data_IF_562717830029
#
_entry.id   IF_562717830029
#
_cell.length_a   1.000
_cell.length_b   1.000
_cell.length_c   1.000
_cell.angle_alpha   90.00
_cell.angle_beta   90.00
_cell.angle_gamma   90.00
#
_symmetry.space_group_name_H-M   'P 1'
#
loop_
_entity.id
_entity.type
_entity.pdbx_description
1 polymer ?
#
# COMPACT_ATOMS: atom_id res chain seq x y z
N UNK A 1 3.94 20.97 49.10
CA UNK A 1 3.69 21.44 47.58
C UNK A 1 3.60 21.09 46.74
N UNK A 2 3.43 19.31 46.79
CA UNK A 2 3.77 18.56 45.76
C UNK A 2 2.49 17.43 45.12
N UNK A 3 1.37 17.43 46.13
CA UNK A 3 0.02 16.83 45.55
C UNK A 3 -1.02 18.27 44.86
N UNK A 4 -1.03 19.28 45.07
CA UNK A 4 -1.73 20.24 44.19
C UNK A 4 -1.65 20.54 42.85
N UNK A 5 -0.59 20.13 42.61
CA UNK A 5 0.08 20.36 40.93
C UNK A 5 0.43 19.31 40.37
N UNK A 6 -0.26 18.17 39.60
CA UNK A 6 -0.17 16.83 39.14
C UNK A 6 1.22 17.12 38.67
N UNK A 7 1.85 15.93 38.93
CA UNK A 7 3.17 15.59 38.82
C UNK A 7 3.37 15.83 37.40
N UNK A 8 4.38 16.73 36.94
CA UNK A 8 4.72 16.65 35.32
C UNK A 8 5.31 15.26 35.08
N UNK A 9 4.69 14.59 33.95
CA UNK A 9 5.36 13.96 33.78
C UNK A 9 6.38 13.88 33.12
N UNK A 10 7.46 12.48 33.43
CA UNK A 10 9.07 12.47 32.72
C UNK A 10 9.29 12.20 31.74
N UNK A 11 10.04 12.64 31.04
CA UNK A 11 10.57 12.47 29.49
C UNK A 11 10.06 11.08 28.88
N UNK A 12 10.89 9.88 30.18
CA UNK A 12 10.71 8.67 29.67
C UNK A 12 8.78 8.06 29.80
N UNK A 13 7.93 8.87 30.84
CA UNK A 13 6.78 8.26 31.39
C UNK A 13 6.05 8.60 29.78
N UNK A 14 6.39 10.19 29.37
CA UNK A 14 5.91 10.98 28.11
C UNK A 14 5.88 9.64 26.86
N UNK A 15 7.69 9.58 26.62
CA UNK A 15 7.70 8.42 25.23
C UNK A 15 7.27 7.26 25.76
N UNK A 16 6.77 6.38 26.56
CA UNK A 16 6.06 5.30 27.31
C UNK A 16 4.80 5.56 27.10
N UNK A 17 4.11 6.40 27.39
CA UNK A 17 2.51 6.64 27.25
C UNK A 17 2.29 6.89 25.77
N UNK A 18 2.96 7.29 24.73
CA UNK A 18 2.70 8.05 23.09
C UNK A 18 3.02 6.69 22.64
N UNK A 19 4.62 6.30 22.96
CA UNK A 19 4.69 4.63 22.27
C UNK A 19 2.83 3.44 22.42
N UNK A 20 2.43 3.79 23.42
CA UNK A 20 0.99 2.98 23.47
C UNK A 20 -0.12 3.72 22.91
N UNK A 21 -0.07 4.48 23.28
CA UNK A 21 -0.97 5.43 21.99
C UNK A 21 -1.04 5.11 20.91
N UNK A 22 0.60 5.28 20.06
CA UNK A 22 0.80 4.84 18.59
C UNK A 22 0.24 3.09 18.98
N UNK A 23 0.31 2.51 19.12
CA UNK A 23 0.36 0.91 19.61
C UNK A 23 -1.43 0.69 19.39
N UNK A 24 -1.79 1.47 20.40
CA UNK A 24 -3.36 1.26 20.29
C UNK A 24 -4.01 1.95 18.64
N UNK A 25 -3.67 3.06 17.92
CA UNK A 25 -3.90 3.45 17.08
C UNK A 25 -3.40 2.44 15.61
N UNK A 26 -2.55 1.85 15.57
CA UNK A 26 -1.90 0.79 14.60
C UNK A 26 -3.15 -0.18 14.83
N UNK A 27 -3.17 -1.22 15.89
CA UNK A 27 -4.71 -1.97 15.51
C UNK A 27 -6.01 -1.22 15.66
N UNK A 28 -6.33 -0.31 15.83
CA UNK A 28 -7.82 0.54 15.69
C UNK A 28 -7.73 0.93 14.10
N UNK A 29 -6.21 1.11 13.66
CA UNK A 29 -6.67 1.31 12.18
C UNK A 29 -6.26 -0.56 11.41
N UNK A 30 -5.82 -1.35 11.63
CA UNK A 30 -5.75 -2.84 11.34
C UNK A 30 -7.24 -2.98 11.48
N UNK A 31 -8.10 -2.97 12.29
CA UNK A 31 -9.62 -3.35 12.73
C UNK A 31 -10.27 -2.94 11.71
N UNK A 32 -10.21 -1.53 10.87
CA UNK A 32 -10.91 -0.55 10.15
C UNK A 32 -11.01 -1.21 8.98
N UNK A 33 -9.03 -1.44 8.60
CA UNK A 33 -8.94 -2.45 7.26
C UNK A 33 -9.80 -3.16 7.01
N UNK A 34 -9.79 -4.30 8.38
CA UNK A 34 -10.11 -5.87 8.10
C UNK A 34 -11.95 -5.54 8.05
N UNK A 35 -12.26 -4.67 8.69
CA UNK A 35 -13.95 -4.40 8.33
C UNK A 35 -13.97 -3.97 6.67
N UNK A 36 -13.30 -2.82 6.05
CA UNK A 36 -13.25 -2.56 4.45
C UNK A 36 -12.73 -3.91 3.60
N UNK A 37 -11.96 -4.53 4.25
CA UNK A 37 -11.86 -5.51 3.18
C UNK A 37 -12.83 -6.77 3.31
N UNK A 38 -13.65 -6.88 4.21
CA UNK A 38 -14.67 -7.64 4.63
C UNK A 38 -15.72 -6.86 3.50
N UNK A 39 -16.01 -5.58 3.68
CA UNK A 39 -17.25 -5.02 2.80
C UNK A 39 -16.92 -4.66 1.40
N UNK A 40 -15.26 -4.89 1.08
CA UNK A 40 -14.99 -5.17 -0.52
C UNK A 40 -15.62 -6.41 -1.03
N UNK A 41 -15.61 -7.27 -0.29
CA UNK A 41 -15.75 -8.84 -0.64
C UNK A 41 -17.37 -8.95 -0.50
N UNK A 42 -18.18 -8.35 0.01
CA UNK A 42 -19.21 -7.98 -0.02
C UNK A 42 -20.04 -7.37 -1.53
N UNK A 43 -19.29 -6.68 -1.80
CA UNK A 43 -19.03 -4.98 -2.39
C UNK A 43 -19.02 -6.09 -3.97
N UNK A 44 -18.61 -6.89 -4.11
CA UNK A 44 -17.76 -7.95 -5.12
C UNK A 44 -19.13 -9.15 -5.46
N UNK A 45 -19.54 -9.53 -4.03
CA UNK A 45 -20.70 -9.85 -4.13
C UNK A 45 -21.47 -9.69 -5.17
N UNK A 46 -21.60 -8.18 -4.71
CA UNK A 46 -23.54 -7.86 -5.23
C UNK A 46 -23.18 -7.60 -6.79
N UNK A 47 -21.84 -6.89 -6.81
CA UNK A 47 -21.50 -6.83 -8.42
C UNK A 47 -22.34 -7.53 -9.03
N UNK A 48 -21.76 -9.09 -9.16
CA UNK A 48 -21.67 -9.91 -9.49
C UNK A 48 -23.20 -10.84 -9.80
N UNK A 49 -23.99 -10.40 -8.53
CA UNK A 49 -25.33 -10.64 -8.62
C UNK A 49 -26.20 -9.69 -9.57
N UNK A 50 -26.01 -8.22 -9.83
CA UNK A 50 -26.52 -7.54 -10.21
C UNK A 50 -26.30 -7.26 -11.47
N UNK A 51 -24.76 -7.92 -11.91
CA UNK A 51 -24.40 -8.48 -13.25
C UNK A 51 -25.29 -9.09 -13.77
N UNK A 52 -25.19 -10.31 -13.45
CA UNK A 52 -26.43 -11.53 -13.76
C UNK A 52 -27.72 -10.99 -13.41
N UNK A 53 -28.29 -10.30 -13.10
CA UNK A 53 -29.76 -9.72 -13.44
C UNK A 53 -29.81 -8.96 -14.49
N UNK A 54 -28.96 -8.26 -15.27
CA UNK A 54 -28.40 -7.10 -16.56
C UNK A 54 -28.62 -5.82 -16.02
N UNK A 55 -28.42 -5.15 -14.76
CA UNK A 55 -28.44 -4.30 -13.70
C UNK A 55 -27.71 -3.56 -14.37
N UNK A 56 -27.17 -2.96 -15.40
CA UNK A 56 -25.70 -2.45 -15.62
C UNK A 56 -25.53 -0.94 -15.28
N UNK A 57 -26.41 -0.24 -14.80
CA UNK A 57 -26.36 0.65 -14.52
C UNK A 57 -25.99 0.79 -12.97
N UNK A 58 -26.81 -0.13 -11.76
CA UNK A 58 -26.29 -0.55 -10.63
C UNK A 58 -25.01 -0.87 -10.50
N UNK A 59 -24.53 -1.92 -11.32
CA UNK A 59 -22.92 -2.53 -11.24
C UNK A 59 -22.13 -1.47 -11.73
N UNK A 60 -22.50 -0.54 -12.39
CA UNK A 60 -21.35 0.73 -12.40
C UNK A 60 -21.41 1.43 -11.34
N UNK A 61 -22.49 2.11 -10.52
CA UNK A 61 -22.03 2.89 -9.36
C UNK A 61 -21.41 1.89 -8.00
N UNK A 62 -21.85 0.83 -8.17
CA UNK A 62 -21.23 -0.27 -6.96
C UNK A 62 -19.70 -0.63 -7.36
N UNK A 63 -19.48 -0.34 -8.79
CA UNK A 63 -17.69 -0.79 -9.38
C UNK A 63 -17.08 0.54 -8.52
N UNK A 64 -17.80 1.66 -9.06
CA UNK A 64 -17.15 3.35 -8.36
C UNK A 64 -16.79 2.85 -6.47
N UNK A 65 -17.82 2.68 -6.35
CA UNK A 65 -17.73 2.53 -4.66
C UNK A 65 -16.46 1.00 -3.94
N UNK A 66 -16.33 0.00 -4.64
CA UNK A 66 -15.46 -1.20 -4.66
C UNK A 66 -13.95 -0.17 -4.78
N UNK A 67 -13.54 0.46 -5.97
CA UNK A 67 -12.68 1.34 -6.38
C UNK A 67 -12.29 2.02 -5.22
N UNK A 68 -13.38 3.24 -4.57
CA UNK A 68 -12.75 3.47 -3.45
C UNK A 68 -12.32 3.22 -2.17
N UNK A 69 -13.20 2.38 -2.18
CA UNK A 69 -12.57 1.04 -1.09
C UNK A 69 -11.93 0.41 -0.68
N UNK A 70 -11.47 0.15 -2.44
CA UNK A 70 -9.51 -0.63 -2.29
C UNK A 70 -8.55 0.61 -1.92
N UNK A 71 -9.08 1.73 -2.53
CA UNK A 71 -8.15 3.16 -2.31
C UNK A 71 -8.09 3.46 -0.77
N UNK A 72 -9.34 3.01 -0.07
CA UNK A 72 -9.59 3.79 1.15
C UNK A 72 -8.19 2.07 1.86
N UNK A 73 -8.34 0.66 1.47
CA UNK A 73 -7.73 -0.29 1.98
C UNK A 73 -6.31 0.05 2.00
N UNK A 74 -5.61 0.89 0.56
CA UNK A 74 -4.39 1.26 0.46
C UNK A 74 -4.03 2.13 1.64
N UNK A 75 -4.83 3.41 1.71
CA UNK A 75 -4.75 4.27 2.27
C UNK A 75 -4.39 3.89 3.69
N UNK A 76 -5.58 2.99 4.59
CA UNK A 76 -4.97 2.59 6.14
C UNK A 76 -3.59 1.82 6.15
N UNK A 77 -3.04 1.25 4.84
CA UNK A 77 -2.10 0.29 4.75
C UNK A 77 -1.01 1.19 5.48
N UNK A 78 -1.06 2.51 4.31
CA UNK A 78 0.30 3.09 4.11
C UNK A 78 0.48 4.23 5.76
N UNK A 79 -1.19 4.44 5.78
CA UNK A 79 -1.06 5.30 7.52
C UNK A 79 -0.51 4.52 8.45
N UNK A 80 -0.57 2.98 8.73
CA UNK A 80 -0.05 2.26 9.85
C UNK A 80 1.35 2.16 9.40
N UNK A 81 1.80 1.76 8.49
CA UNK A 81 3.47 2.25 8.01
C UNK A 81 3.74 3.50 8.17
N UNK A 82 3.41 4.74 8.28
CA UNK A 82 3.47 6.23 8.82
C UNK A 82 3.88 5.73 10.76
N UNK A 83 2.71 5.49 10.78
CA UNK A 83 2.65 5.26 12.70
C UNK A 83 3.72 4.27 13.19
N UNK A 84 4.03 3.21 12.23
CA UNK A 84 5.25 1.99 12.53
C UNK A 84 6.70 2.83 12.65
N UNK A 85 6.85 3.59 11.60
CA UNK A 85 8.05 4.76 11.31
C UNK A 85 8.32 5.35 12.41
N UNK A 86 7.11 6.46 12.92
CA UNK A 86 7.18 7.25 14.06
C UNK A 86 7.13 6.55 15.43
N UNK A 87 6.60 5.13 15.48
CA UNK A 87 7.08 4.46 16.75
C UNK A 87 7.93 3.89 16.18
N UNK A 88 8.85 3.19 15.29
CA UNK A 88 10.14 3.33 15.35
C UNK A 88 11.26 4.63 15.81
N UNK A 89 10.88 5.80 15.49
CA UNK A 89 11.43 7.09 15.71
C UNK A 89 11.31 7.43 17.42
N UNK A 90 10.06 6.73 18.27
CA UNK A 90 10.15 7.08 19.05
C UNK A 90 10.95 5.86 20.01
N UNK A 91 11.09 4.62 19.50
CA UNK A 91 12.01 3.59 19.93
C UNK A 91 13.41 4.20 20.26
N UNK A 92 13.73 4.99 19.14
CA UNK A 92 14.88 5.12 19.20
C UNK A 92 15.47 6.46 19.75
N UNK A 93 14.10 7.12 19.59
CA UNK A 93 14.55 8.68 21.34
C UNK A 93 14.79 8.04 22.71
N UNK A 94 14.10 6.77 22.92
CA UNK A 94 13.92 6.13 24.22
C UNK A 94 15.39 6.00 24.36
N UNK A 95 16.05 5.29 23.74
CA UNK A 95 17.06 4.63 23.73
C UNK A 95 18.25 5.74 24.10
N UNK A 96 17.92 6.51 23.50
CA UNK A 96 19.45 7.64 23.21
C UNK A 96 18.99 8.34 24.80
N UNK A 97 18.06 8.54 25.04
CA UNK A 97 17.34 9.21 26.23
C UNK A 97 18.17 8.44 27.25
N UNK A 98 18.10 7.08 27.40
CA UNK A 98 18.57 6.12 28.35
C UNK A 98 20.34 6.36 28.14
N UNK A 99 20.91 6.41 26.87
CA UNK A 99 22.47 6.45 27.06
C UNK A 99 22.94 7.77 27.34
N UNK A 100 22.02 9.29 27.04
CA UNK A 100 22.25 9.86 27.71
C UNK A 100 21.49 10.39 29.09
N UNK A 101 21.22 9.12 29.76
CA UNK A 101 21.01 9.43 31.52
C UNK A 101 22.77 8.47 32.03
N UNK A 102 22.77 7.60 31.03
CA UNK A 102 24.07 6.97 31.20
C UNK A 102 25.33 7.62 31.09
N UNK A 103 25.89 8.61 30.14
CA UNK A 103 26.35 9.31 29.99
C UNK A 103 26.63 10.08 31.23
N UNK A 104 25.33 10.91 31.47
CA UNK A 104 25.17 12.07 32.75
C UNK A 104 26.43 11.45 33.74
N UNK A 105 25.97 10.00 34.17
CA UNK A 105 26.73 9.55 35.28
C UNK A 105 28.09 9.18 34.69
N UNK A 106 28.07 8.66 33.80
CA UNK A 106 29.85 8.83 33.54
C UNK A 106 30.55 9.85 33.19
N UNK A 107 29.69 11.07 32.62
CA UNK A 107 30.39 12.78 32.91
C UNK A 107 30.16 12.85 34.32
N UNK A 108 29.58 12.53 35.28
CA UNK A 108 29.67 13.36 36.53
C UNK A 108 30.50 12.62 37.40
N UNK A 109 31.22 11.08 36.95
CA UNK A 109 32.20 10.45 37.56
C UNK A 109 33.44 10.74 36.66
N UNK A 110 33.59 11.28 35.43
CA UNK A 110 34.89 12.19 34.98
C UNK A 110 35.05 13.43 35.02
N UNK A 111 33.81 13.72 35.54
CA UNK A 111 34.37 15.33 35.86
C UNK A 111 34.60 15.29 38.01
N UNK A 112 34.05 14.51 38.37
CA UNK A 112 34.60 14.28 39.59
C UNK A 112 36.54 13.98 39.29
N UNK A 113 36.70 12.42 38.46
CA UNK A 113 38.01 12.19 38.31
C UNK A 113 38.91 13.51 37.52
N UNK A 114 38.55 14.28 36.79
CA UNK A 114 38.97 15.42 36.21
C UNK A 114 39.36 16.58 37.11
N UNK A 115 38.43 16.89 37.66
CA UNK A 115 38.78 17.25 39.21
C UNK A 115 39.78 17.09 40.07
N UNK A 116 40.53 15.73 39.52
CA UNK A 116 41.79 15.23 40.27
C UNK A 116 42.45 14.55 39.53
N UNK A 117 42.83 15.21 37.64
CA UNK A 117 43.23 14.85 36.66
C UNK A 117 43.02 16.15 36.15
N UNK A 118 44.45 16.87 35.47
CA UNK A 118 44.31 18.35 34.61
C UNK A 118 43.54 18.18 33.15
N UNK A 119 43.15 19.60 33.07
CA UNK A 119 42.12 19.80 32.24
C UNK A 119 42.34 19.93 30.41
N UNK A 120 43.09 19.57 29.92
CA UNK A 120 43.38 19.45 28.35
C UNK A 120 42.38 18.51 27.52
N UNK A 121 41.84 17.65 27.98
CA UNK A 121 41.42 16.50 27.20
C UNK A 121 40.02 16.36 26.71
N UNK A 122 38.94 17.17 27.74
CA UNK A 122 37.80 17.06 28.34
C UNK A 122 37.37 18.45 27.04
N UNK A 123 38.10 19.27 26.75
CA UNK A 123 37.53 20.02 25.35
C UNK A 123 36.85 19.54 24.04
N UNK A 124 38.64 18.58 23.71
CA UNK A 124 38.37 17.69 22.43
C UNK A 124 37.06 16.46 22.41
N UNK A 125 36.97 16.09 23.32
CA UNK A 125 35.74 15.19 23.68
C UNK A 125 34.13 15.62 23.52
N UNK A 126 34.32 16.83 23.66
CA UNK A 126 32.75 17.68 23.66
C UNK A 126 32.73 18.43 22.00
N UNK A 127 34.09 18.75 21.45
CA UNK A 127 34.21 19.15 19.92
C UNK A 127 34.15 17.87 19.32
N UNK A 128 34.30 16.52 19.62
CA UNK A 128 34.02 15.58 18.69
C UNK A 128 32.87 15.35 19.00
N UNK A 129 31.64 15.23 20.03
CA UNK A 129 30.36 14.72 20.29
C UNK A 129 29.51 16.21 19.31
N UNK A 130 29.70 17.14 19.05
CA UNK A 130 29.19 18.66 19.04
C UNK A 130 29.60 18.04 17.10
N UNK A 131 30.01 17.68 16.57
CA UNK A 131 31.10 16.70 15.02
C UNK A 131 29.93 15.86 14.86
N UNK A 132 29.84 15.58 15.68
CA UNK A 132 29.31 13.92 15.35
C UNK A 132 27.72 13.87 15.42
N UNK A 133 27.23 15.06 16.67
CA UNK A 133 25.72 15.16 16.46
C UNK A 133 25.05 15.82 14.80
N UNK A 134 25.79 16.60 14.43
CA UNK A 134 25.84 17.76 13.48
C UNK A 134 26.15 16.75 12.68
N UNK A 135 27.03 15.38 12.45
CA UNK A 135 26.98 14.20 11.31
C UNK A 135 25.33 13.63 11.16
N UNK A 136 24.45 13.38 12.05
CA UNK A 136 23.68 12.32 13.13
C UNK A 136 22.27 13.40 12.30
N UNK A 137 22.46 14.74 12.45
CA UNK A 137 21.02 15.51 12.06
C UNK A 137 20.92 15.82 10.50
N UNK A 138 22.03 16.08 9.93
CA UNK A 138 22.60 16.29 8.28
C UNK A 138 22.09 14.85 7.92
N UNK A 139 22.55 13.81 8.35
CA UNK A 139 21.82 12.29 8.15
C UNK A 139 20.71 11.97 7.86
N UNK A 140 19.82 12.74 9.26
CA UNK A 140 18.03 12.61 9.08
C UNK A 140 17.17 13.64 8.13
N UNK A 141 18.05 14.67 7.90
CA UNK A 141 17.67 15.66 7.19
C UNK A 141 17.89 14.60 5.43
N UNK A 142 18.90 14.07 5.06
CA UNK A 142 19.19 13.62 3.83
C UNK A 142 18.15 12.10 3.56
N UNK A 143 17.83 11.94 4.35
CA UNK A 143 17.12 10.75 4.72
C UNK A 143 15.68 11.20 4.38
N UNK A 144 15.23 11.97 5.27
CA UNK A 144 13.51 12.64 4.99
C UNK A 144 13.20 13.51 3.13
N UNK A 145 14.15 14.00 2.93
CA UNK A 145 13.94 14.59 1.73
C UNK A 145 13.88 13.32 0.82
N UNK A 146 14.82 12.26 1.03
CA UNK A 146 14.76 10.68 -0.08
C UNK A 146 13.50 10.30 0.29
N UNK A 147 12.37 10.11 1.21
CA UNK A 147 11.01 9.76 1.62
C UNK A 147 10.52 10.57 0.91
N UNK A 148 10.25 11.86 1.10
CA UNK A 148 9.37 12.80 0.26
C UNK A 148 9.53 12.79 -1.12
N UNK A 149 10.86 13.28 -1.49
CA UNK A 149 10.96 12.47 -3.29
C UNK A 149 10.63 11.02 -3.74
N UNK A 150 10.23 10.11 -2.38
CA UNK A 150 9.83 8.52 -2.96
C UNK A 150 8.25 8.46 -2.72
N UNK A 151 7.77 9.37 -2.16
CA UNK A 151 6.35 9.49 -1.15
C UNK A 151 5.24 10.58 -2.18
N UNK A 152 5.72 11.48 -3.12
CA UNK A 152 5.20 12.11 -4.38
C UNK A 152 4.37 11.51 -5.15
N UNK A 153 3.72 10.45 -4.58
CA UNK A 153 1.99 10.19 -5.39
C UNK A 153 1.05 10.72 -5.49
N UNK A 154 1.95 12.00 -6.64
CA UNK A 154 0.34 12.66 -7.50
C UNK A 154 0.34 11.89 -8.85
N UNK A 155 -0.35 11.38 -9.00
CA UNK A 155 -1.29 10.80 -10.20
C UNK A 155 -2.69 9.95 -10.32
N UNK A 156 -3.71 10.59 -10.77
CA UNK A 156 -4.89 9.93 -11.20
C UNK A 156 -6.24 9.88 -10.11
N UNK A 157 -6.61 11.08 -10.41
CA UNK A 157 -7.87 11.47 -10.55
C UNK A 157 -9.15 11.46 -11.93
N UNK A 158 -8.58 11.25 -12.83
CA UNK A 158 -9.27 11.35 -14.30
C UNK A 158 -9.20 9.90 -14.67
N UNK A 159 -9.07 8.84 -14.72
CA UNK A 159 -8.88 7.68 -14.56
C UNK A 159 -10.42 6.62 -14.20
N UNK A 160 -11.28 7.31 -13.50
CA UNK A 160 -12.40 6.61 -12.85
C UNK A 160 -13.44 5.64 -13.48
N UNK A 161 -13.55 6.09 -14.77
CA UNK A 161 -14.55 4.81 -15.74
C UNK A 161 -13.83 3.52 -16.07
N UNK A 162 -12.37 4.07 -16.87
CA UNK A 162 -11.65 3.16 -17.10
C UNK A 162 -10.90 1.79 -15.79
N UNK A 163 -10.94 2.17 -14.98
CA UNK A 163 -10.88 1.27 -13.55
C UNK A 163 -11.95 0.64 -13.26
N UNK A 164 -13.25 1.11 -13.72
CA UNK A 164 -14.58 0.58 -13.74
C UNK A 164 -14.56 -0.48 -14.47
N UNK A 165 -14.34 -0.20 -16.07
CA UNK A 165 -14.32 -1.44 -16.77
C UNK A 165 -13.23 -2.36 -16.82
N UNK A 166 -11.97 -2.33 -15.95
CA UNK A 166 -10.88 -2.65 -15.68
C UNK A 166 -11.23 -3.95 -14.69
N UNK A 167 -11.78 -3.31 -13.97
CA UNK A 167 -12.58 -4.08 -12.14
C UNK A 167 -13.76 -4.71 -12.89
N UNK A 168 -14.47 -4.61 -13.83
CA UNK A 168 -15.78 -5.60 -14.41
C UNK A 168 -14.72 -7.08 -15.35
N UNK A 169 -13.52 -6.41 -15.92
CA UNK A 169 -12.74 -7.89 -16.81
C UNK A 169 -12.11 -8.04 -15.60
N UNK A 170 -11.62 -7.49 -14.34
CA UNK A 170 -10.88 -8.69 -13.65
C UNK A 170 -12.00 -9.61 -12.53
N UNK A 171 -13.17 -9.27 -12.66
CA UNK A 171 -14.31 -9.78 -11.80
C UNK A 171 -14.66 -11.25 -12.96
N UNK A 172 -14.50 -10.95 -13.83
CA UNK A 172 -14.78 -12.16 -15.36
C UNK A 172 -16.49 -11.40 -15.64
N UNK A 173 -16.89 -10.33 -15.93
CA UNK A 173 -17.94 -10.45 -16.17
C UNK A 173 -17.95 -10.05 -17.56
N UNK A 174 -17.13 -10.16 -18.27
CA UNK A 174 -16.72 -10.08 -19.08
C UNK A 174 -18.62 -11.02 -20.24
N UNK A 175 -19.34 -10.92 -20.87
CA UNK A 175 -20.18 -10.93 -22.05
C UNK A 175 -20.23 -12.85 -22.32
N UNK A 176 -19.87 -13.50 -21.55
CA UNK A 176 -19.66 -14.94 -21.48
C UNK A 176 -21.11 -15.38 -21.70
N UNK A 177 -22.03 -15.25 -20.33
CA UNK A 177 -23.08 -15.71 -20.15
C UNK A 177 -24.33 -15.55 -21.39
N UNK A 178 -24.15 -14.39 -22.22
CA UNK A 178 -24.56 -14.70 -23.19
C UNK A 178 -24.59 -15.39 -24.55
N UNK A 179 -23.34 -15.82 -24.65
CA UNK A 179 -23.08 -17.21 -25.53
C UNK A 179 -23.51 -18.55 -25.03
N UNK A 180 -23.83 -18.48 -23.44
CA UNK A 180 -24.46 -19.91 -23.38
C UNK A 180 -26.03 -19.58 -22.61
N UNK A 181 -26.70 -18.72 -22.91
CA UNK A 181 -27.92 -18.82 -22.96
C UNK A 181 -28.58 -18.56 -24.33
N UNK A 182 -27.58 -18.83 -25.57
CA UNK A 182 -27.64 -19.27 -26.99
C UNK A 182 -28.96 -20.90 -26.94
N UNK A 183 -30.18 -21.25 -27.15
CA UNK A 183 -30.94 -22.28 -27.00
C UNK A 183 -30.21 -22.89 -28.21
N UNK A 184 -29.20 -23.61 -28.15
CA UNK A 184 -29.23 -25.08 -29.48
C UNK A 184 -30.48 -25.69 -29.26
N UNK A 185 -30.87 -25.27 -30.44
CA UNK A 185 -32.26 -26.12 -30.88
C UNK A 185 -31.77 -27.12 -31.11
N UNK A 186 -31.78 -28.11 -30.35
CA UNK A 186 -31.84 -29.88 -29.95
C UNK A 186 -33.57 -30.13 -30.37
N UNK A 187 -33.75 -29.57 -31.20
CA UNK A 187 -35.36 -29.72 -32.26
C UNK A 187 -34.75 -30.88 -33.27
N UNK A 188 -35.49 -31.97 -32.92
CA UNK A 188 -35.93 -33.27 -34.04
C UNK A 188 -36.23 -32.72 -35.22
N UNK A 189 -35.03 -32.69 -36.59
CA UNK A 189 -35.29 -32.87 -37.99
C UNK A 189 -34.30 -33.84 -38.27
N UNK A 190 -35.02 -35.33 -37.92
CA UNK A 190 -34.59 -36.27 -39.19
C UNK A 190 -34.65 -35.69 -40.61
N UNK A 191 -33.70 -35.96 -41.25
CA UNK A 191 -33.09 -36.09 -42.61
C UNK A 191 -31.83 -36.73 -42.52
N UNK A 192 -32.35 -38.23 -43.01
CA UNK A 192 -31.01 -39.12 -43.12
C UNK A 192 -29.71 -38.50 -44.33
N UNK A 193 -28.75 -38.75 -44.52
CA UNK A 193 -27.58 -39.24 -45.47
C UNK A 193 -26.54 -37.91 -45.69
N UNK A 194 -25.36 -38.13 -45.35
CA UNK A 194 -24.20 -37.79 -46.07
C UNK A 194 -23.85 -35.97 -46.02
N UNK A 195 -22.79 -36.35 -45.66
CA UNK A 195 -21.65 -35.74 -45.92
C UNK A 195 -20.78 -34.36 -45.00
N UNK A 196 -19.57 -35.04 -44.76
CA UNK A 196 -18.72 -34.46 -44.03
C UNK A 196 -17.37 -33.89 -44.45
N UNK A 197 -17.28 -33.07 -45.43
CA UNK A 197 -16.80 -32.58 -46.09
C UNK A 197 -16.84 -30.65 -46.33
N UNK A 198 -16.51 -30.10 -45.43
CA UNK A 198 -16.56 -28.60 -45.96
C UNK A 198 -15.73 -27.84 -44.97
N UNK A 199 -15.06 -28.32 -43.59
CA UNK A 199 -14.63 -27.21 -42.44
C UNK A 199 -13.05 -27.57 -42.80
N UNK A 200 -12.66 -28.06 -43.88
CA UNK A 200 -11.08 -28.15 -44.58
C UNK A 200 -11.07 -26.55 -45.48
N UNK A 201 -11.36 -26.31 -46.57
CA UNK A 201 -11.18 -25.25 -47.48
C UNK A 201 -11.00 -23.71 -46.94
N UNK A 202 -11.83 -23.83 -45.98
CA UNK A 202 -12.00 -22.24 -45.43
C UNK A 202 -10.71 -22.14 -44.29
N UNK A 203 -10.28 -22.66 -43.80
CA UNK A 203 -8.83 -22.97 -42.81
C UNK A 203 -7.89 -22.72 -43.83
N UNK A 204 -8.11 -23.63 -44.95
CA UNK A 204 -6.26 -23.63 -46.42
C UNK A 204 -6.10 -21.62 -46.89
N UNK A 205 -7.60 -21.26 -47.04
CA UNK A 205 -7.69 -19.84 -47.75
C UNK A 205 -7.07 -19.07 -46.99
N UNK A 206 -7.69 -18.85 -45.64
CA UNK A 206 -7.15 -17.96 -44.80
C UNK A 206 -5.91 -18.11 -44.34
N UNK A 207 -4.81 -19.27 -45.04
CA UNK A 207 -3.17 -19.40 -44.26
C UNK A 207 -2.73 -18.93 -45.24
N UNK A 208 -3.19 -18.79 -47.09
CA UNK A 208 -2.91 -18.13 -48.07
C UNK A 208 -2.99 -16.54 -48.24
N UNK A 209 -3.78 -16.16 -47.59
CA UNK A 209 -3.94 -14.71 -47.89
C UNK A 209 -3.32 -14.04 -46.91
N UNK A 210 -3.18 -14.62 -45.72
CA UNK A 210 -1.93 -14.14 -44.64
C UNK A 210 -0.45 -13.86 -44.98
N UNK A 211 -0.17 -15.06 -45.76
CA UNK A 211 1.31 -15.51 -46.64
C UNK A 211 1.93 -14.79 -47.52
N UNK A 212 -0.08 -14.35 -48.36
CA UNK A 212 0.81 -13.11 -49.07
C UNK A 212 1.01 -11.79 -48.88
N UNK A 213 0.25 -11.89 -47.50
CA UNK A 213 0.43 -10.03 -46.81
C UNK A 213 1.91 -10.27 -45.85
N UNK A 214 2.04 -11.13 -45.52
CA UNK A 214 3.42 -11.41 -44.79
C UNK A 214 4.88 -11.47 -46.10
N UNK A 215 4.65 -11.76 -47.49
CA UNK A 215 5.34 -11.39 -48.38
C UNK A 215 5.98 -9.75 -49.00
N UNK A 216 4.20 -9.08 -49.00
CA UNK A 216 4.57 -7.97 -49.13
C UNK A 216 5.54 -6.79 -48.18
N UNK A 217 4.91 -7.07 -46.92
CA UNK A 217 5.54 -7.03 -45.56
C UNK A 217 7.29 -6.93 -45.56
N UNK A 218 7.34 -8.14 -45.99
CA UNK A 218 9.14 -8.45 -46.70
C UNK A 218 9.63 -8.24 -47.75
N UNK A 219 9.37 -6.90 -48.32
CA UNK A 219 9.79 -6.56 -49.11
C UNK A 219 9.61 -5.19 -49.68
N UNK A 220 9.77 -4.45 -48.59
CA UNK A 220 9.92 -2.85 -47.87
C UNK A 220 10.79 -2.88 -46.70
#
# INVERSE_FOLDING_TARGET
MDLLFGRRKTPEEMLRQNQRALNRAMRDLDRERQKLETQEKKIIADIKKMAKQGQMDAVKIMAKDLVRTRRYVKKFIMMRANIQAVSLKIQTLKSNNSMAQAMKGVTKAMATMNRQLKLPQIQKIMMEFEKQSEIMDMKEEMMNDAIDDAMGDEEDEEESDAVVSQVLDELGLTLTDELSNLPSTGGSLSVAGAKKAESQAALADADADLEERLKNLRRD
#
